data_IF_356052823958
#
_entry.id   IF_356052823958
#
_cell.length_a   1.000
_cell.length_b   1.000
_cell.length_c   1.000
_cell.angle_alpha   90.00
_cell.angle_beta   90.00
_cell.angle_gamma   90.00
#
_symmetry.space_group_name_H-M   'P 1'
#
loop_
_entity.id
_entity.type
_entity.pdbx_description
1 polymer ?
#
# COMPACT_ATOMS: atom_id res chain seq x y z
N UNK A 1 -3.04 -12.04 32.63
CA UNK A 1 -2.13 -11.94 33.35
C UNK A 1 -1.26 -11.73 34.40
N UNK A 2 -1.76 -10.14 34.28
CA UNK A 2 -0.74 -9.30 35.25
C UNK A 2 -1.58 -9.34 36.47
N UNK A 3 -2.95 -9.24 36.64
CA UNK A 3 -4.17 -9.16 37.22
C UNK A 3 -4.53 -10.66 37.93
N UNK A 4 -3.24 -11.92 37.56
CA UNK A 4 -3.17 -13.40 38.39
C UNK A 4 -1.75 -13.51 38.50
N UNK A 5 -1.07 -12.44 38.28
CA UNK A 5 0.33 -12.71 38.90
C UNK A 5 0.15 -11.73 40.04
N UNK A 6 -0.81 -10.87 40.43
CA UNK A 6 -0.37 -10.44 41.52
C UNK A 6 -2.22 -10.31 42.89
N UNK A 7 -1.68 -10.20 43.84
CA UNK A 7 -2.66 -10.89 44.58
C UNK A 7 -4.08 -9.86 44.41
N UNK A 8 -5.26 -10.27 44.45
CA UNK A 8 -6.11 -9.33 45.06
C UNK A 8 -6.75 -8.87 46.41
N UNK A 9 -5.76 -9.43 46.97
CA UNK A 9 -5.86 -8.89 48.67
C UNK A 9 -4.52 -8.99 49.31
N UNK A 10 -4.84 -7.46 50.34
CA UNK A 10 -3.39 -7.66 51.33
C UNK A 10 -2.93 -8.85 51.98
N UNK A 11 -4.04 -9.24 52.47
CA UNK A 11 -3.29 -10.34 53.25
C UNK A 11 -2.51 -11.84 52.39
N UNK A 12 -2.77 -11.99 51.28
CA UNK A 12 -1.83 -12.16 50.24
C UNK A 12 -0.27 -11.87 50.16
N UNK A 13 -0.66 -10.70 49.68
CA UNK A 13 0.19 -9.54 49.59
C UNK A 13 1.45 -9.98 50.62
N UNK A 14 0.99 -9.85 52.32
CA UNK A 14 1.62 -10.24 52.85
C UNK A 14 2.39 -11.76 53.79
N UNK A 15 0.88 -12.84 53.15
CA UNK A 15 0.97 -13.92 53.36
C UNK A 15 2.82 -14.08 52.25
N UNK A 16 2.93 -13.43 50.88
CA UNK A 16 3.85 -13.78 50.00
C UNK A 16 4.98 -13.40 50.20
N UNK A 17 4.68 -12.07 50.16
CA UNK A 17 5.98 -10.99 51.15
C UNK A 17 6.72 -11.71 52.32
N UNK A 18 6.37 -12.78 52.98
CA UNK A 18 6.79 -13.47 54.14
C UNK A 18 6.93 -12.83 55.25
N UNK A 19 6.97 -13.31 56.41
CA UNK A 19 6.90 -12.86 58.14
C UNK A 19 8.37 -12.22 58.54
N UNK A 20 8.16 -10.64 58.34
CA UNK A 20 9.31 -9.80 58.74
C UNK A 20 9.67 -8.90 57.45
N UNK A 21 9.14 -9.40 56.73
CA UNK A 21 9.67 -8.56 54.94
C UNK A 21 8.66 -7.70 54.83
N UNK A 22 9.30 -6.35 54.11
CA UNK A 22 8.16 -5.38 53.79
C UNK A 22 7.19 -5.20 52.93
N UNK A 23 5.63 -5.72 52.88
CA UNK A 23 4.57 -6.08 52.11
C UNK A 23 4.98 -5.12 50.92
N UNK A 24 4.98 -3.68 51.49
CA UNK A 24 5.11 -2.99 50.13
C UNK A 24 6.12 -2.74 49.46
N UNK A 25 7.78 -3.16 49.84
CA UNK A 25 8.49 -3.07 49.09
C UNK A 25 8.56 -4.70 47.87
N UNK A 26 7.98 -5.47 48.87
CA UNK A 26 7.60 -6.86 47.62
C UNK A 26 7.10 -6.42 46.46
N UNK A 27 5.67 -5.60 46.88
CA UNK A 27 4.61 -5.85 46.11
C UNK A 27 5.34 -4.93 44.54
N UNK A 28 5.90 -3.79 45.46
CA UNK A 28 6.39 -2.63 44.19
C UNK A 28 7.48 -3.53 43.28
N UNK A 29 8.45 -4.08 43.60
CA UNK A 29 9.07 -4.99 43.44
C UNK A 29 8.77 -6.19 42.10
N UNK A 30 7.74 -6.67 42.45
CA UNK A 30 7.14 -7.65 41.65
C UNK A 30 6.24 -7.04 40.47
N UNK A 31 5.66 -5.31 40.69
CA UNK A 31 4.85 -4.99 39.58
C UNK A 31 5.86 -4.47 38.88
N UNK A 32 7.16 -3.79 39.60
CA UNK A 32 8.41 -3.44 38.55
C UNK A 32 9.08 -4.39 37.49
N UNK A 33 9.15 -5.77 38.26
CA UNK A 33 10.27 -6.84 37.47
C UNK A 33 8.83 -7.10 36.24
N UNK A 34 7.43 -6.74 36.39
CA UNK A 34 6.40 -7.48 35.50
C UNK A 34 6.29 -5.94 34.48
N UNK A 35 6.20 -4.58 34.83
CA UNK A 35 6.34 -3.38 34.69
C UNK A 35 7.60 -3.49 32.88
N UNK A 36 8.87 -3.67 34.23
CA UNK A 36 10.09 -3.33 33.35
C UNK A 36 11.23 -4.52 33.49
N UNK A 37 10.63 -5.75 32.86
CA UNK A 37 11.75 -6.86 32.68
C UNK A 37 13.09 -6.54 32.35
N UNK A 38 13.92 -7.08 32.89
CA UNK A 38 15.38 -7.18 32.62
C UNK A 38 15.11 -7.77 31.51
N UNK A 39 15.75 -6.43 30.06
CA UNK A 39 16.03 -7.24 28.59
C UNK A 39 17.77 -7.96 28.57
N UNK A 40 17.66 -8.76 28.19
CA UNK A 40 18.96 -9.42 27.86
C UNK A 40 20.12 -8.42 27.38
N UNK A 41 21.46 -8.23 27.64
CA UNK A 41 22.01 -7.34 27.05
C UNK A 41 22.42 -7.32 25.64
N UNK A 42 22.31 -8.38 24.68
CA UNK A 42 22.58 -9.23 23.68
C UNK A 42 21.39 -8.72 22.60
N UNK A 43 20.11 -8.11 23.53
CA UNK A 43 19.30 -7.75 22.76
C UNK A 43 19.44 -6.29 22.06
N UNK A 44 19.71 -5.44 23.23
CA UNK A 44 20.22 -4.03 22.81
C UNK A 44 21.33 -4.17 21.32
N UNK A 45 22.62 -4.97 21.33
CA UNK A 45 23.28 -4.86 20.70
C UNK A 45 22.57 -5.28 19.01
N UNK A 46 21.40 -6.30 19.15
CA UNK A 46 20.92 -6.23 17.83
C UNK A 46 19.47 -5.09 17.32
N UNK A 47 19.36 -4.45 18.49
CA UNK A 47 17.90 -3.62 18.33
C UNK A 47 18.81 -2.21 17.99
N UNK A 48 20.25 -2.05 18.60
CA UNK A 48 21.14 -1.28 17.42
C UNK A 48 21.56 -1.39 16.17
N UNK A 49 22.08 -2.60 15.76
CA UNK A 49 21.62 -2.66 14.46
C UNK A 49 20.79 -2.53 13.52
N UNK A 50 19.35 -2.98 13.81
CA UNK A 50 18.64 -3.07 13.24
C UNK A 50 17.88 -1.10 13.09
N UNK A 51 18.18 -0.59 14.29
CA UNK A 51 18.29 0.80 14.28
C UNK A 51 19.46 1.14 12.98
N UNK A 52 20.30 0.94 12.87
CA UNK A 52 21.38 1.48 11.93
C UNK A 52 21.34 1.05 10.94
N UNK A 53 20.51 -0.13 10.21
CA UNK A 53 19.97 -0.82 9.20
C UNK A 53 18.60 0.08 8.87
N UNK A 54 17.92 0.34 9.75
CA UNK A 54 16.73 1.68 9.31
C UNK A 54 17.34 2.84 8.56
N UNK A 55 18.15 3.25 9.81
CA UNK A 55 18.95 4.61 9.39
C UNK A 55 19.76 4.60 8.17
N UNK A 56 20.58 3.40 7.88
CA UNK A 56 20.80 3.40 6.50
C UNK A 56 19.41 3.80 5.44
N UNK A 57 18.59 2.85 5.82
CA UNK A 57 17.40 3.02 4.72
C UNK A 57 16.94 4.64 4.39
N UNK A 58 16.77 5.48 5.62
CA UNK A 58 16.56 6.20 5.62
C UNK A 58 17.28 7.53 4.85
N UNK A 59 18.46 7.38 5.30
CA UNK A 59 19.90 8.05 3.94
C UNK A 59 19.90 7.89 2.74
N UNK A 60 19.20 6.18 2.41
CA UNK A 60 19.31 6.09 0.71
C UNK A 60 18.04 6.56 0.26
N UNK A 61 16.61 6.56 1.03
CA UNK A 61 15.61 7.02 0.71
C UNK A 61 15.73 8.89 0.90
N UNK A 62 16.61 9.95 1.49
CA UNK A 62 16.75 10.89 1.65
C UNK A 62 17.86 11.49 0.62
N UNK A 63 18.83 10.32 0.11
CA UNK A 63 19.82 10.28 -1.24
C UNK A 63 18.91 10.74 -1.74
N UNK A 64 18.13 9.43 -2.57
CA UNK A 64 17.06 9.16 -3.91
C UNK A 64 16.49 10.28 -3.62
N UNK A 65 15.96 10.84 -2.52
CA UNK A 65 15.11 12.49 -2.27
C UNK A 65 15.71 13.48 -3.21
N UNK A 66 17.41 13.41 -2.68
CA UNK A 66 18.19 14.77 -2.93
C UNK A 66 18.45 15.21 -4.30
N UNK A 67 19.01 13.78 -4.93
CA UNK A 67 19.55 13.67 -6.05
C UNK A 67 19.37 14.01 -7.01
N UNK A 68 17.72 14.31 -7.96
CA UNK A 68 16.87 14.70 -8.66
C UNK A 68 17.00 16.19 -8.52
N UNK A 69 17.40 16.75 -7.12
CA UNK A 69 17.47 18.21 -7.28
C UNK A 69 18.58 18.61 -7.31
N UNK A 70 19.28 18.19 -7.05
CA UNK A 70 20.99 18.35 -6.93
C UNK A 70 21.59 18.21 -8.87
N UNK A 71 20.88 17.54 -9.58
CA UNK A 71 21.58 17.20 -10.75
C UNK A 71 20.81 18.49 -11.85
N UNK A 72 20.95 19.72 -11.24
CA UNK A 72 21.09 20.77 -12.41
C UNK A 72 19.83 21.30 -12.99
N UNK A 73 19.37 21.97 -13.67
CA UNK A 73 17.93 22.47 -13.95
C UNK A 73 17.23 21.65 -14.75
N UNK A 74 18.22 20.42 -15.64
CA UNK A 74 17.44 19.99 -17.27
C UNK A 74 17.15 18.43 -16.32
N UNK A 75 17.63 18.21 -15.32
CA UNK A 75 17.80 16.83 -14.83
C UNK A 75 16.00 17.19 -13.90
N UNK A 76 15.90 18.82 -13.55
CA UNK A 76 14.73 19.06 -12.21
C UNK A 76 13.50 18.56 -13.36
N UNK A 77 13.97 19.85 -14.71
CA UNK A 77 12.62 19.59 -15.57
C UNK A 77 12.42 18.43 -16.00
N UNK A 78 13.17 17.15 -16.35
CA UNK A 78 12.60 16.02 -16.81
C UNK A 78 12.11 15.37 -15.53
N UNK A 79 12.56 15.41 -14.11
CA UNK A 79 11.99 14.86 -12.92
C UNK A 79 10.62 15.31 -11.91
N UNK A 80 10.62 17.03 -11.84
CA UNK A 80 10.26 17.95 -11.57
C UNK A 80 8.58 18.38 -12.07
N UNK A 81 8.57 17.89 -13.41
CA UNK A 81 6.71 17.83 -13.91
C UNK A 81 6.15 17.08 -12.62
N UNK A 82 4.64 17.05 -12.43
CA UNK A 82 3.83 17.28 -11.23
C UNK A 82 2.88 16.35 -12.92
N UNK A 83 2.81 16.83 -13.87
CA UNK A 83 1.76 16.22 -15.15
C UNK A 83 2.60 16.85 -16.14
N UNK A 84 2.87 15.99 -17.70
CA UNK A 84 3.33 16.36 -18.51
C UNK A 84 2.03 16.49 -19.49
N UNK A 85 1.59 16.92 -20.32
CA UNK A 85 0.53 17.04 -21.51
C UNK A 85 1.38 16.39 -22.54
N UNK A 86 0.40 15.38 -22.87
CA UNK A 86 0.84 14.93 -24.48
C UNK A 86 -0.30 14.58 -25.18
N UNK A 87 -0.04 15.24 -26.28
CA UNK A 87 -0.78 15.37 -27.33
C UNK A 87 -0.76 14.04 -28.27
N UNK A 88 -1.76 13.75 -28.35
CA UNK A 88 -1.85 12.39 -29.84
C UNK A 88 -2.47 13.40 -31.12
N UNK A 89 -1.46 12.81 -32.33
CA UNK A 89 -1.41 13.27 -33.03
C UNK A 89 -3.31 13.24 -33.80
N UNK A 90 -4.15 12.57 -33.72
CA UNK A 90 -5.35 12.55 -34.11
C UNK A 90 -6.42 13.19 -33.01
N UNK A 91 -5.76 13.94 -32.12
CA UNK A 91 -6.83 14.07 -30.78
C UNK A 91 -6.12 15.68 -30.81
N UNK A 92 -7.38 16.84 -30.69
CA UNK A 92 -7.10 18.07 -30.48
C UNK A 92 -6.74 18.17 -28.91
N UNK A 93 -7.22 17.02 -28.25
CA UNK A 93 -7.43 17.13 -26.76
C UNK A 93 -5.91 16.72 -25.85
N UNK A 94 -5.30 17.35 -24.80
CA UNK A 94 -4.38 16.61 -24.26
C UNK A 94 -4.73 15.72 -23.10
N UNK A 95 -3.85 14.77 -23.41
CA UNK A 95 -3.73 13.58 -22.18
C UNK A 95 -2.93 14.11 -21.11
N UNK A 96 -2.78 13.80 -20.09
CA UNK A 96 -2.13 14.22 -18.80
C UNK A 96 -1.67 13.28 -18.29
N UNK A 97 -0.20 12.84 -18.37
CA UNK A 97 0.43 11.60 -17.80
C UNK A 97 1.17 12.67 -16.16
N UNK A 98 0.95 11.26 -15.36
CA UNK A 98 0.91 12.25 -14.30
C UNK A 98 2.65 11.36 -13.89
N UNK A 99 3.49 12.18 -13.38
CA UNK A 99 4.94 11.85 -12.67
C UNK A 99 4.77 10.68 -11.35
N UNK A 100 4.64 9.76 -11.67
CA UNK A 100 4.32 8.51 -10.46
C UNK A 100 5.39 8.39 -9.42
N UNK A 101 6.67 9.13 -9.87
CA UNK A 101 7.45 9.20 -8.73
C UNK A 101 7.59 10.36 -8.14
N UNK A 102 6.51 11.67 -8.41
CA UNK A 102 6.05 12.49 -7.73
C UNK A 102 5.06 12.89 -7.02
N UNK A 103 4.14 12.69 -7.88
CA UNK A 103 2.70 12.51 -7.54
C UNK A 103 2.67 11.99 -6.21
N UNK A 104 2.85 10.53 -5.71
CA UNK A 104 3.75 9.59 -4.61
C UNK A 104 3.92 11.20 -3.53
N UNK A 105 4.73 11.66 -3.99
CA UNK A 105 5.64 12.59 -3.00
C UNK A 105 5.28 14.09 -2.89
N UNK A 106 4.17 14.32 -3.78
CA UNK A 106 3.62 15.99 -3.29
C UNK A 106 1.93 15.63 -2.88
N UNK A 107 1.44 14.70 -3.14
CA UNK A 107 0.30 14.49 -2.36
C UNK A 107 0.01 14.41 -0.96
N UNK A 108 1.38 14.21 -0.01
CA UNK A 108 1.12 13.99 1.34
C UNK A 108 0.73 15.23 1.71
N UNK A 109 1.22 16.02 1.12
CA UNK A 109 1.31 17.43 1.63
C UNK A 109 0.35 18.65 1.73
N UNK A 110 -0.23 18.52 0.37
CA UNK A 110 -1.68 19.66 0.10
C UNK A 110 -2.90 19.26 -0.07
N UNK A 111 -3.93 19.00 0.33
CA UNK A 111 -4.88 19.72 0.59
C UNK A 111 -5.80 19.79 -0.80
N UNK A 112 -6.84 18.88 -1.38
CA UNK A 112 -8.06 19.22 -1.21
C UNK A 112 -8.36 20.19 -2.07
N UNK A 113 -9.66 20.85 -2.70
CA UNK A 113 -10.39 21.88 -3.74
C UNK A 113 -10.18 21.48 -5.06
N UNK A 114 -11.27 21.51 -5.66
CA UNK A 114 -12.22 20.46 -6.79
C UNK A 114 -12.18 21.28 -8.08
N UNK A 115 -12.88 20.42 -8.94
CA UNK A 115 -13.49 20.09 -10.34
C UNK A 115 -13.49 20.61 -11.71
N UNK A 116 -13.90 19.66 -12.42
CA UNK A 116 -14.27 20.58 -13.39
C UNK A 116 -14.19 19.60 -14.83
N UNK A 117 -15.10 18.11 -15.11
CA UNK A 117 -15.77 18.23 -16.44
C UNK A 117 -14.93 17.70 -17.77
N UNK A 118 -15.72 16.91 -18.41
CA UNK A 118 -15.64 16.28 -19.85
C UNK A 118 -15.73 14.95 -20.19
N UNK A 119 -16.84 14.53 -20.65
CA UNK A 119 -17.61 13.66 -20.92
C UNK A 119 -17.73 13.60 -22.72
N UNK A 120 -17.20 12.62 -23.30
CA UNK A 120 -18.34 11.22 -23.63
C UNK A 120 -17.33 10.50 -24.62
N UNK A 121 -18.07 9.18 -24.75
CA UNK A 121 -17.58 7.95 -25.36
C UNK A 121 -15.99 7.19 -24.88
N UNK A 122 -15.16 8.58 -24.25
CA UNK A 122 -14.75 7.90 -23.06
C UNK A 122 -15.06 7.12 -21.76
N UNK A 123 -16.23 7.37 -21.61
CA UNK A 123 -17.38 7.19 -20.19
C UNK A 123 -16.68 5.92 -19.09
N UNK A 124 -16.72 5.09 -19.97
CA UNK A 124 -16.16 3.74 -19.17
C UNK A 124 -14.87 3.37 -18.61
N UNK A 125 -13.76 4.19 -19.92
CA UNK A 125 -12.37 4.35 -19.73
C UNK A 125 -12.26 5.74 -18.21
N UNK A 126 -12.80 7.00 -18.68
CA UNK A 126 -13.01 7.95 -17.55
C UNK A 126 -13.26 8.04 -16.27
N UNK A 127 -14.75 6.69 -16.19
CA UNK A 127 -15.05 6.26 -14.93
C UNK A 127 -13.60 5.47 -14.27
N UNK A 128 -13.42 4.53 -15.39
CA UNK A 128 -12.18 3.79 -14.25
C UNK A 128 -11.37 4.50 -13.85
N UNK A 129 -10.46 5.87 -14.88
CA UNK A 129 -9.63 6.59 -14.05
C UNK A 129 -9.81 7.49 -13.34
N UNK A 130 -10.76 8.11 -13.03
CA UNK A 130 -11.53 8.91 -11.97
C UNK A 130 -11.54 7.74 -10.63
N UNK A 131 -12.45 6.70 -10.54
CA UNK A 131 -12.04 5.47 -10.05
C UNK A 131 -10.95 5.14 -9.38
N UNK A 132 -9.84 4.90 -10.02
CA UNK A 132 -8.44 4.29 -9.87
C UNK A 132 -7.85 5.89 -9.16
N UNK A 133 -8.01 6.89 -9.61
CA UNK A 133 -7.46 8.05 -9.26
C UNK A 133 -8.37 8.25 -7.33
N UNK A 134 -9.38 8.02 -7.59
CA UNK A 134 -10.27 8.39 -6.14
C UNK A 134 -9.68 7.35 -4.89
N UNK A 135 -9.79 6.25 -5.89
CA UNK A 135 -8.52 4.78 -4.77
C UNK A 135 -7.75 5.17 -4.75
N UNK A 136 -7.05 5.30 -5.46
CA UNK A 136 -5.46 5.43 -5.35
C UNK A 136 -5.35 6.77 -4.20
N UNK A 137 -5.89 7.38 -3.85
CA UNK A 137 -5.80 8.55 -3.38
C UNK A 137 -6.11 8.29 -2.06
N UNK A 138 -7.64 8.14 -2.06
CA UNK A 138 -8.54 7.93 -0.72
C UNK A 138 -7.74 6.93 -0.11
N UNK A 139 -7.06 5.93 -0.35
CA UNK A 139 -6.75 4.36 0.51
C UNK A 139 -5.23 5.31 1.24
N UNK A 140 -4.28 5.76 1.08
CA UNK A 140 -3.42 6.21 1.33
C UNK A 140 -3.85 7.01 2.77
N UNK A 141 -4.72 8.27 2.30
CA UNK A 141 -5.02 9.07 3.08
C UNK A 141 -5.99 8.40 4.32
N UNK A 142 -6.79 7.31 4.09
CA UNK A 142 -7.39 6.71 5.13
C UNK A 142 -6.48 6.11 5.71
N UNK A 143 -5.33 5.01 5.39
CA UNK A 143 -4.52 4.64 6.21
C UNK A 143 -3.63 5.74 6.96
N UNK A 144 -3.10 6.58 6.06
CA UNK A 144 -3.08 8.09 7.17
C UNK A 144 -3.14 8.56 7.93
N UNK A 145 -4.53 8.65 8.10
CA UNK A 145 -5.32 9.51 9.13
C UNK A 145 -5.44 8.05 10.24
N UNK A 146 -5.67 6.91 9.85
CA UNK A 146 -5.92 5.84 10.90
C UNK A 146 -4.89 5.82 11.32
N UNK A 147 -3.37 5.13 10.89
CA UNK A 147 -2.05 5.28 11.35
C UNK A 147 -2.12 6.46 12.77
N UNK A 148 -2.13 7.90 12.12
CA UNK A 148 -2.06 8.89 13.31
C UNK A 148 -3.10 8.60 14.44
N UNK A 149 -3.99 7.96 13.99
CA UNK A 149 -5.66 8.05 15.21
C UNK A 149 -5.20 7.12 15.91
N UNK A 150 -4.22 5.57 16.00
CA UNK A 150 -3.79 4.87 16.39
C UNK A 150 -2.66 5.10 17.22
N UNK A 151 -1.75 5.85 16.72
CA UNK A 151 -0.51 6.32 17.26
C UNK A 151 -0.86 7.33 18.21
N UNK A 152 -1.75 7.98 18.26
CA UNK A 152 -2.74 8.92 19.18
C UNK A 152 -2.98 8.23 20.50
N UNK A 153 -3.84 7.17 19.91
CA UNK A 153 -4.16 6.20 20.79
C UNK A 153 -3.44 5.50 22.12
N UNK A 154 -2.36 5.20 21.19
CA UNK A 154 -1.42 4.32 22.18
C UNK A 154 -0.30 5.05 22.92
N UNK A 155 -0.25 6.60 22.15
CA UNK A 155 0.35 7.71 22.97
C UNK A 155 -0.46 7.76 24.32
N UNK A 156 -1.93 8.45 24.10
CA UNK A 156 -2.35 8.54 25.56
C UNK A 156 -2.54 7.15 26.49
N UNK A 157 -2.88 5.88 26.20
CA UNK A 157 -2.59 4.77 26.31
C UNK A 157 -1.44 5.04 27.57
N UNK A 158 -0.50 4.93 26.80
CA UNK A 158 1.23 4.95 27.28
C UNK A 158 1.23 5.74 28.23
N UNK A 159 0.70 6.90 28.39
CA UNK A 159 1.13 8.08 29.45
C UNK A 159 0.28 7.78 30.49
N UNK A 160 -1.05 7.55 30.07
CA UNK A 160 -1.83 7.06 31.38
C UNK A 160 -1.32 5.96 32.24
N UNK A 161 -1.05 4.85 31.49
CA UNK A 161 -0.39 3.32 32.12
C UNK A 161 1.21 3.88 33.10
N UNK A 162 1.87 4.78 32.20
CA UNK A 162 3.11 5.43 33.34
C UNK A 162 2.50 6.34 34.18
N UNK A 163 1.78 7.17 34.29
CA UNK A 163 1.26 8.56 35.46
C UNK A 163 0.73 7.06 36.44
N UNK A 164 -0.05 6.30 35.96
CA UNK A 164 -0.67 5.37 37.29
C UNK A 164 -0.04 4.60 37.77
N UNK A 165 1.35 3.75 37.33
CA UNK A 165 2.55 3.67 37.88
C UNK A 165 3.61 4.06 38.58
N UNK A 166 3.69 5.66 38.55
CA UNK A 166 4.12 6.84 39.49
C UNK A 166 3.31 7.09 40.41
N UNK A 167 2.17 6.64 40.12
CA UNK A 167 1.54 7.34 41.47
C UNK A 167 1.02 5.95 42.21
N UNK A 168 0.87 4.76 41.80
CA UNK A 168 1.06 3.38 42.46
C UNK A 168 2.62 3.10 43.11
N UNK A 169 3.46 3.60 42.39
CA UNK A 169 4.74 3.37 42.98
C UNK A 169 5.35 4.50 43.90
N UNK A 170 4.86 5.61 44.06
CA UNK A 170 4.99 6.68 44.97
C UNK A 170 4.66 6.00 46.44
N UNK A 171 3.07 5.74 46.57
CA UNK A 171 1.77 5.21 47.30
C UNK A 171 2.33 4.06 47.90
N UNK A 172 3.77 2.92 47.10
CA UNK A 172 4.20 1.44 48.01
C UNK A 172 5.44 2.22 48.81
N UNK A 173 6.00 3.55 48.20
CA UNK A 173 7.31 3.88 48.54
C UNK A 173 7.09 4.27 50.29
N UNK A 174 5.52 5.58 50.11
CA UNK A 174 5.49 5.94 50.98
C UNK A 174 4.94 4.89 52.27
N UNK A 175 3.96 3.76 51.58
CA UNK A 175 3.73 2.56 52.75
C UNK A 175 4.87 1.96 53.14
N UNK A 176 6.33 1.54 52.39
CA UNK A 176 6.83 0.99 52.66
C UNK A 176 8.01 1.60 54.18
N UNK A 177 8.28 3.16 53.57
CA UNK A 177 8.98 4.04 54.39
C UNK A 177 8.20 4.69 56.01
N UNK A 178 6.68 4.08 56.28
CA UNK A 178 5.84 3.76 57.36
C UNK A 178 6.14 2.32 58.07
N UNK A 179 6.37 1.56 57.20
CA UNK A 179 6.33 -0.20 57.46
C UNK A 179 6.77 -0.31 59.06
N UNK A 180 6.63 -1.10 59.79
CA UNK A 180 6.92 -1.57 61.02
C UNK A 180 6.76 -2.90 60.99
N UNK A 181 7.12 -3.95 61.98
CA UNK A 181 7.26 -5.38 62.32
C UNK A 181 6.00 -5.71 62.80
N UNK A 182 5.37 -4.21 63.98
CA UNK A 182 4.27 -5.07 64.90
C UNK A 182 3.10 -4.31 64.10
N UNK A 183 3.32 -3.72 63.34
CA UNK A 183 1.76 -2.97 62.35
C UNK A 183 1.20 -4.23 62.00
N UNK A 184 0.00 -4.29 62.26
CA UNK A 184 -0.77 -5.59 61.86
C UNK A 184 -1.31 -5.21 60.56
N UNK A 185 -2.27 -6.78 60.40
CA UNK A 185 -2.40 -7.11 58.83
C UNK A 185 -3.25 -5.87 58.03
N UNK A 186 -3.70 -4.63 58.29
CA UNK A 186 -4.42 -3.79 56.99
C UNK A 186 -4.25 -2.15 58.08
N UNK A 187 -3.73 -1.53 56.97
CA UNK A 187 -3.77 0.16 57.34
C UNK A 187 -3.93 0.95 56.51
N UNK A 188 -4.78 2.46 56.36
CA UNK A 188 -4.84 2.85 55.73
C UNK A 188 -3.87 3.50 54.33
N UNK A 189 -2.52 3.00 54.89
CA UNK A 189 -1.76 2.77 53.59
C UNK A 189 -1.74 1.57 52.31
N UNK A 190 -2.02 0.29 53.51
CA UNK A 190 -2.71 -0.27 52.52
C UNK A 190 -3.18 -0.70 51.34
N UNK A 191 -4.58 0.10 52.01
CA UNK A 191 -6.01 0.06 51.11
C UNK A 191 -5.42 1.76 50.11
N UNK A 192 -4.93 2.47 50.24
CA UNK A 192 -4.13 3.39 49.54
C UNK A 192 -3.46 3.22 48.27
N UNK A 193 -2.49 2.36 48.72
CA UNK A 193 -1.44 1.32 47.38
C UNK A 193 -2.29 0.08 46.87
N UNK A 194 -3.53 -0.48 47.30
CA UNK A 194 -4.64 -1.21 46.48
C UNK A 194 -5.47 -0.61 45.42
N UNK A 195 -5.55 0.30 46.12
CA UNK A 195 -6.64 1.43 45.39
C UNK A 195 -5.70 1.79 44.12
N UNK A 196 -4.46 2.22 43.91
CA UNK A 196 -3.50 2.89 43.15
C UNK A 196 -2.99 1.72 41.96
N UNK A 197 -2.83 0.28 42.89
CA UNK A 197 -2.65 -0.65 41.88
C UNK A 197 -3.85 -0.96 40.99
N UNK A 198 -5.05 -0.79 41.67
CA UNK A 198 -6.22 -1.74 40.85
C UNK A 198 -6.65 -0.58 39.99
N UNK A 199 -6.07 1.21 40.26
CA UNK A 199 -6.37 1.64 39.02
C UNK A 199 -4.90 1.67 37.73
N UNK A 200 -3.80 1.32 38.23
CA UNK A 200 -2.83 0.98 37.57
C UNK A 200 -2.84 -0.64 36.50
N UNK A 201 -3.33 -1.50 36.98
CA UNK A 201 -3.92 -2.37 36.45
C UNK A 201 -5.09 -1.98 35.13
N UNK A 202 -5.64 -1.50 35.98
CA UNK A 202 -7.34 -1.10 34.75
C UNK A 202 -6.41 -0.62 33.34
N UNK A 203 -5.74 0.46 33.85
CA UNK A 203 -5.55 1.54 32.72
C UNK A 203 -4.26 0.25 31.61
N UNK A 204 -3.70 -0.59 32.26
CA UNK A 204 -2.81 -1.91 31.16
C UNK A 204 -3.89 -2.18 30.84
N UNK A 205 -4.83 -2.86 31.12
CA UNK A 205 -6.34 -3.83 29.82
C UNK A 205 -6.75 -2.66 29.35
N UNK A 206 -6.84 -1.41 29.55
CA UNK A 206 -7.56 -0.58 28.48
C UNK A 206 -6.21 -0.84 27.19
N UNK A 207 -4.92 -0.05 27.83
CA UNK A 207 -3.94 -0.42 26.53
C UNK A 207 -3.58 -1.77 26.03
N UNK A 208 -4.23 -2.84 26.51
CA UNK A 208 -4.09 -4.15 25.83
C UNK A 208 -5.34 -4.29 24.88
N UNK A 209 -6.79 -3.60 24.94
CA UNK A 209 -7.96 -3.44 24.23
C UNK A 209 -7.16 -2.78 23.04
N UNK A 210 -6.56 -1.42 23.57
CA UNK A 210 -6.35 -0.67 22.15
C UNK A 210 -5.58 -1.37 21.36
N UNK A 211 -4.23 -1.98 22.03
CA UNK A 211 -2.94 -2.39 21.27
C UNK A 211 -3.73 -3.84 20.22
N UNK A 212 -4.73 -4.51 21.16
CA UNK A 212 -5.22 -5.28 20.53
C UNK A 212 -5.73 -5.32 19.22
N UNK A 213 -7.01 -4.26 19.22
CA UNK A 213 -7.46 -3.77 17.86
C UNK A 213 -7.24 -2.92 17.02
N UNK A 214 -5.77 -2.72 17.40
CA UNK A 214 -4.98 -1.79 16.53
C UNK A 214 -3.99 -3.09 15.47
N UNK A 215 -3.65 -3.92 16.44
CA UNK A 215 -3.08 -5.02 15.37
C UNK A 215 -4.24 -5.95 14.64
N UNK A 216 -5.35 -6.17 15.18
CA UNK A 216 -6.43 -6.89 14.25
C UNK A 216 -6.86 -5.86 13.19
N UNK A 217 -6.58 -4.04 13.35
CA UNK A 217 -7.20 -3.71 12.13
C UNK A 217 -6.01 -3.29 11.39
N UNK A 218 -4.66 -3.52 10.95
CA UNK A 218 -3.72 -3.52 10.44
C UNK A 218 -3.48 -4.98 9.82
N UNK A 219 -3.51 -5.69 10.45
CA UNK A 219 -3.79 -7.16 9.87
C UNK A 219 -4.93 -7.42 8.67
N UNK A 220 -6.33 -6.77 9.25
CA UNK A 220 -7.15 -6.84 8.01
C UNK A 220 -6.83 -6.25 6.57
N UNK A 221 -6.50 -4.88 7.02
CA UNK A 221 -6.03 -3.75 6.06
C UNK A 221 -4.26 -4.66 5.40
N UNK A 222 -3.75 -5.43 5.91
CA UNK A 222 -2.62 -6.01 5.43
C UNK A 222 -2.88 -6.98 4.60
N UNK A 223 -3.92 -7.64 4.94
CA UNK A 223 -4.38 -8.95 4.04
C UNK A 223 -4.94 -8.73 3.17
N UNK A 224 -6.12 -7.73 3.18
CA UNK A 224 -6.56 -7.52 2.21
C UNK A 224 -6.10 -6.60 1.10
N UNK A 225 -5.31 -5.95 1.62
CA UNK A 225 -4.07 -5.56 0.47
C UNK A 225 -2.70 -6.78 0.04
N UNK A 226 -2.61 -7.30 0.78
CA UNK A 226 -1.80 -8.57 0.49
C UNK A 226 -2.79 -9.17 -1.04
N UNK A 227 -3.58 -9.77 -0.97
CA UNK A 227 -4.66 -10.47 -2.09
C UNK A 227 -4.94 -9.23 -2.47
N UNK A 228 -5.14 -8.20 -2.85
CA UNK A 228 -5.37 -7.05 -3.70
C UNK A 228 -4.11 -7.01 -4.53
N UNK A 229 -3.23 -6.92 -4.49
CA UNK A 229 -1.45 -6.93 -4.74
C UNK A 229 -0.89 -8.29 -5.69
N UNK A 230 -1.41 -9.57 -4.77
CA UNK A 230 -1.00 -10.56 -5.65
C UNK A 230 -2.02 -10.86 -6.70
N UNK A 231 -3.41 -10.31 -6.59
CA UNK A 231 -4.34 -10.28 -7.74
C UNK A 231 -3.65 -9.57 -9.21
N UNK A 232 -3.36 -8.19 -8.68
CA UNK A 232 -2.71 -7.54 -9.79
C UNK A 232 -1.57 -7.71 -10.31
N UNK A 233 -0.38 -8.36 -9.39
CA UNK A 233 0.79 -8.92 -9.73
C UNK A 233 0.68 -10.59 -11.08
N UNK A 234 -0.70 -10.70 -10.92
CA UNK A 234 -0.97 -11.84 -11.73
C UNK A 234 -1.46 -11.44 -12.87
N UNK A 235 -2.21 -10.65 -12.58
CA UNK A 235 -2.83 -10.38 -14.21
C UNK A 235 -1.42 -9.59 -14.97
N UNK A 236 -0.53 -8.73 -14.37
CA UNK A 236 0.46 -7.97 -14.79
C UNK A 236 1.27 -8.85 -15.35
N UNK A 237 1.61 -10.03 -14.80
CA UNK A 237 2.81 -11.25 -14.96
C UNK A 237 2.01 -12.06 -16.13
N UNK A 238 0.39 -12.45 -15.89
CA UNK A 238 0.13 -13.08 -17.35
C UNK A 238 -0.06 -12.43 -18.65
N UNK A 239 -0.39 -10.74 -18.23
CA UNK A 239 -0.35 -10.16 -19.50
C UNK A 239 1.36 -9.30 -20.25
N UNK A 240 2.59 -9.18 -19.13
CA UNK A 240 4.08 -9.40 -20.09
C UNK A 240 4.01 -11.30 -20.77
N UNK A 241 3.72 -11.82 -19.73
CA UNK A 241 3.81 -13.16 -20.46
C UNK A 241 2.97 -13.62 -22.02
N UNK A 242 2.02 -13.12 -22.19
CA UNK A 242 1.39 -13.03 -23.60
C UNK A 242 2.64 -11.97 -24.40
N UNK A 243 2.66 -10.93 -23.82
CA UNK A 243 3.50 -10.10 -24.59
C UNK A 243 4.76 -10.88 -25.37
N UNK A 244 5.36 -11.30 -24.17
CA UNK A 244 6.89 -12.10 -24.52
C UNK A 244 6.79 -13.47 -25.41
N UNK A 245 5.19 -14.31 -25.06
CA UNK A 245 4.93 -15.27 -26.36
C UNK A 245 4.65 -14.57 -28.16
N UNK A 246 4.29 -13.76 -27.72
CA UNK A 246 3.89 -13.21 -29.47
C UNK A 246 5.16 -12.41 -29.66
N UNK A 247 5.91 -11.55 -28.89
CA UNK A 247 6.93 -10.92 -29.34
C UNK A 247 8.31 -12.24 -29.83
N UNK A 248 8.11 -12.91 -28.87
CA UNK A 248 8.92 -14.56 -29.58
C UNK A 248 8.85 -15.60 -30.44
N UNK A 249 7.50 -14.74 -31.03
CA UNK A 249 6.57 -15.69 -32.28
C UNK A 249 6.32 -17.18 -32.03
N UNK A 250 6.51 -17.31 -30.70
CA UNK A 250 5.50 -19.00 -29.98
C UNK A 250 3.72 -18.86 -30.75
N UNK A 251 3.42 -17.72 -30.71
CA UNK A 251 2.19 -17.44 -30.97
C UNK A 251 1.97 -16.91 -32.65
N UNK A 252 2.03 -17.80 -33.54
CA UNK A 252 1.73 -17.52 -34.90
C UNK A 252 0.14 -17.23 -35.51
N UNK A 253 -0.90 -17.16 -34.42
CA UNK A 253 -2.13 -16.42 -34.52
C UNK A 253 -2.44 -15.10 -35.24
N UNK A 254 -1.17 -13.95 -34.41
CA UNK A 254 -1.30 -12.74 -35.30
C UNK A 254 -0.89 -12.55 -36.58
N UNK A 255 -0.29 -13.14 -37.44
CA UNK A 255 0.63 -13.36 -38.35
C UNK A 255 -0.99 -13.27 -39.64
N UNK A 256 -2.08 -14.42 -38.92
CA UNK A 256 -2.43 -14.84 -39.80
C UNK A 256 -3.77 -13.67 -40.43
N UNK A 257 -3.90 -13.01 -39.41
CA UNK A 257 -5.11 -11.81 -39.53
C UNK A 257 -4.37 -10.69 -40.45
N UNK A 258 -3.36 -10.73 -40.77
CA UNK A 258 -2.52 -9.37 -40.98
C UNK A 258 -2.33 -9.70 -42.77
N UNK A 259 -2.28 -11.03 -42.84
CA UNK A 259 -2.05 -11.79 -44.61
C UNK A 259 -2.87 -11.37 -45.26
N UNK A 260 -4.30 -11.12 -45.27
CA UNK A 260 -5.23 -11.01 -45.54
C UNK A 260 -5.58 -9.76 -46.09
N UNK A 261 -4.89 -8.62 -46.59
CA UNK A 261 -5.27 -7.36 -47.59
C UNK A 261 -4.12 -6.55 -48.13
N UNK A 262 -2.56 -7.55 -48.33
CA UNK A 262 -1.94 -6.75 -48.72
C UNK A 262 -1.28 -7.41 -50.48
N UNK A 263 -2.29 -7.67 -51.09
CA UNK A 263 -1.91 -7.87 -52.04
C UNK A 263 -0.65 -6.91 -53.01
N UNK A 264 0.02 -6.42 -52.64
CA UNK A 264 0.89 -5.36 -53.33
C UNK A 264 1.95 -6.62 -54.06
N UNK A 265 1.82 -7.10 -55.55
CA UNK A 265 2.83 -7.74 -55.97
C UNK A 265 4.22 -6.72 -56.51
N UNK A 266 5.09 -6.48 -55.75
CA UNK A 266 6.75 -6.34 -56.44
C UNK A 266 7.39 -5.62 -54.94
N UNK A 267 6.82 -5.74 -53.99
CA UNK A 267 7.63 -4.29 -53.11
C UNK A 267 8.29 -5.30 -51.83
N UNK A 268 8.96 -5.71 -52.33
CA UNK A 268 10.72 -5.93 -51.08
C UNK A 268 10.35 -7.08 -49.92
N UNK A 269 10.80 -8.29 -50.77
CA UNK A 269 11.25 -9.61 -49.99
C UNK A 269 12.58 -9.05 -48.87
N UNK A 270 11.93 -8.32 -47.94
CA UNK A 270 12.77 -7.85 -46.61
C UNK A 270 12.53 -9.27 -45.99
N UNK A 271 13.78 -9.91 -45.92
CA UNK A 271 13.74 -11.51 -45.19
C UNK A 271 13.32 -11.26 -44.10
N UNK A 272 12.38 -12.19 -43.30
CA UNK A 272 11.68 -11.84 -42.09
C UNK A 272 12.94 -12.29 -41.28
N UNK A 273 13.90 -12.64 -41.49
CA UNK A 273 15.16 -13.73 -40.43
C UNK A 273 15.94 -11.65 -39.66
N UNK A 274 15.90 -11.04 -41.00
CA UNK A 274 16.20 -9.65 -40.81
C UNK A 274 15.57 -8.63 -39.70
N UNK A 275 14.44 -9.23 -39.55
CA UNK A 275 13.16 -8.36 -38.45
C UNK A 275 13.77 -9.10 -37.48
N UNK A 276 13.72 -10.99 -37.39
CA UNK A 276 14.29 -11.18 -36.29
C UNK A 276 15.43 -11.07 -35.36
N UNK A 277 16.41 -10.80 -36.37
CA UNK A 277 17.62 -10.42 -36.07
C UNK A 277 18.13 -9.11 -34.92
N UNK A 278 17.01 -8.40 -35.47
CA UNK A 278 17.00 -6.77 -34.54
C UNK A 278 16.14 -6.62 -33.50
N UNK A 279 15.49 -7.98 -33.86
CA UNK A 279 13.96 -7.79 -32.29
C UNK A 279 14.93 -8.84 -31.16
N UNK A 280 15.71 -9.75 -31.45
CA UNK A 280 16.48 -10.26 -30.02
C UNK A 280 16.91 -9.63 -29.14
N UNK A 281 17.55 -8.72 -29.28
CA UNK A 281 18.53 -7.66 -27.93
C UNK A 281 17.13 -7.48 -27.14
N UNK A 282 15.86 -7.00 -27.63
CA UNK A 282 15.04 -6.25 -27.47
C UNK A 282 13.98 -7.81 -26.38
N UNK A 283 14.13 -8.76 -27.37
CA UNK A 283 13.07 -10.24 -26.61
C UNK A 283 14.13 -10.08 -25.02
N UNK A 284 15.47 -9.77 -25.17
CA UNK A 284 16.01 -10.46 -24.24
C UNK A 284 16.07 -9.44 -22.83
N UNK A 285 16.24 -8.30 -23.56
CA UNK A 285 15.56 -6.97 -22.15
C UNK A 285 14.24 -7.50 -21.33
N UNK A 286 12.69 -7.72 -22.40
CA UNK A 286 12.22 -7.49 -21.69
C UNK A 286 11.86 -9.11 -21.16
N UNK A 287 12.85 -10.40 -21.38
CA UNK A 287 12.54 -11.46 -20.77
C UNK A 287 13.58 -11.12 -19.45
N UNK A 288 14.47 -10.30 -19.04
CA UNK A 288 15.50 -10.14 -17.65
C UNK A 288 14.34 -9.00 -17.18
N UNK A 289 14.01 -8.59 -17.57
CA UNK A 289 12.93 -7.21 -17.10
C UNK A 289 11.50 -8.31 -16.22
N UNK A 290 10.64 -8.98 -17.21
CA UNK A 290 10.28 -10.27 -16.62
C UNK A 290 10.61 -10.85 -15.52
N UNK A 291 11.80 -11.56 -15.09
CA UNK A 291 12.64 -12.61 -13.99
C UNK A 291 12.68 -11.30 -12.75
N UNK A 292 12.88 -10.08 -13.29
CA UNK A 292 13.22 -9.28 -11.94
C UNK A 292 11.62 -8.80 -11.90
N UNK A 293 10.48 -8.93 -12.84
CA UNK A 293 9.10 -7.99 -12.17
C UNK A 293 8.69 -9.16 -11.11
N UNK A 294 8.93 -10.26 -11.80
CA UNK A 294 8.16 -11.67 -11.11
C UNK A 294 8.81 -12.00 -9.68
N UNK A 295 10.07 -11.60 -9.65
CA UNK A 295 10.90 -11.77 -8.41
C UNK A 295 10.49 -10.64 -7.44
N UNK A 296 10.19 -9.24 -7.72
CA UNK A 296 10.23 -8.43 -6.87
C UNK A 296 8.85 -8.62 -6.53
N UNK A 297 7.80 -9.15 -6.84
CA UNK A 297 5.86 -9.43 -7.15
C UNK A 297 6.04 -10.60 -5.61
N UNK A 298 6.85 -11.14 -6.25
CA UNK A 298 7.00 -12.32 -5.40
C UNK A 298 7.55 -11.94 -3.97
N UNK A 299 8.30 -11.74 -3.82
CA UNK A 299 8.83 -10.73 -2.58
C UNK A 299 8.12 -9.86 -1.99
N UNK A 300 7.42 -9.08 -2.52
CA UNK A 300 6.63 -7.89 -2.11
C UNK A 300 5.07 -8.99 -1.67
N UNK A 301 4.95 -9.56 -2.24
CA UNK A 301 3.37 -10.79 -1.65
C UNK A 301 3.16 -11.31 -0.60
N UNK A 302 5.05 -11.64 -0.13
CA UNK A 302 5.54 -12.43 0.55
C UNK A 302 6.01 -11.61 2.35
N UNK A 303 6.27 -10.37 1.51
CA UNK A 303 6.54 -9.27 2.31
C UNK A 303 4.68 -9.41 3.25
N UNK A 304 3.78 -8.48 2.74
CA UNK A 304 2.54 -8.64 3.11
C UNK A 304 2.06 -9.36 3.87
N UNK A 305 1.93 -10.72 2.96
CA UNK A 305 1.47 -11.91 3.80
C UNK A 305 1.77 -11.78 5.22
N UNK A 306 3.16 -12.38 5.26
CA UNK A 306 3.82 -12.14 6.63
C UNK A 306 3.64 -10.82 7.44
N UNK A 307 3.98 -9.89 7.40
CA UNK A 307 2.99 -8.98 7.91
C UNK A 307 1.52 -9.01 8.32
N UNK A 308 0.98 -9.73 7.40
CA UNK A 308 -0.76 -10.04 7.86
C UNK A 308 -0.77 -10.71 8.79
N UNK A 309 0.10 -11.93 8.75
CA UNK A 309 0.73 -13.19 9.89
C UNK A 309 0.75 -12.47 11.17
N UNK A 310 1.97 -12.11 10.71
CA UNK A 310 2.31 -11.21 12.25
C UNK A 310 1.38 -10.17 12.79
N UNK A 311 0.68 -9.76 12.23
CA UNK A 311 -0.37 -8.62 13.12
C UNK A 311 -1.27 -9.43 13.73
N UNK A 312 -1.66 -10.70 13.29
CA UNK A 312 -2.87 -11.65 13.51
C UNK A 312 -2.14 -12.60 14.81
N UNK A 313 -0.88 -12.59 14.47
CA UNK A 313 -0.45 -14.04 16.10
C UNK A 313 0.00 -12.23 17.04
N UNK A 314 0.40 -11.03 16.81
CA UNK A 314 0.14 -10.36 17.91
C UNK A 314 -1.39 -10.08 18.55
N UNK A 315 -2.06 -9.67 17.41
CA UNK A 315 -3.47 -9.68 18.47
C UNK A 315 -3.98 -10.73 18.79
N UNK A 316 -3.92 -12.13 18.73
CA UNK A 316 -4.24 -13.11 19.74
C UNK A 316 -3.34 -13.40 20.89
N UNK A 317 -2.17 -12.98 20.76
CA UNK A 317 -1.25 -12.61 21.98
C UNK A 317 -0.99 -12.02 22.38
N UNK A 318 -1.40 -10.54 22.53
CA UNK A 318 -1.56 -9.60 23.01
C UNK A 318 -1.23 -9.20 23.76
N UNK A 319 -2.60 -9.87 25.05
CA UNK A 319 -1.82 -9.98 26.42
C UNK A 319 -0.60 -10.58 26.74
N UNK A 320 0.09 -11.72 26.18
CA UNK A 320 1.15 -12.24 26.65
C UNK A 320 2.32 -11.53 26.11
N UNK A 321 2.04 -10.83 24.96
CA UNK A 321 3.11 -9.68 24.32
C UNK A 321 3.00 -8.52 25.44
N UNK A 322 2.55 -8.43 26.09
CA UNK A 322 2.47 -7.09 26.85
C UNK A 322 2.65 -7.51 28.32
N UNK A 323 2.56 -9.33 28.89
CA UNK A 323 2.95 -9.33 30.25
C UNK A 323 4.17 -10.11 30.45
N UNK A 324 4.53 -10.65 29.39
CA UNK A 324 5.59 -11.69 29.28
C UNK A 324 6.86 -11.04 28.31
N UNK A 325 8.08 -11.17 29.45
CA UNK A 325 9.11 -10.52 28.86
C UNK A 325 9.38 -10.95 27.43
N UNK A 326 9.40 -12.46 27.62
CA UNK A 326 10.19 -13.03 26.73
C UNK A 326 8.79 -12.78 24.79
N UNK A 327 7.74 -12.84 25.46
CA UNK A 327 6.86 -12.42 24.33
C UNK A 327 7.44 -11.23 23.56
N UNK A 328 7.51 -10.14 24.46
CA UNK A 328 7.64 -8.95 24.47
C UNK A 328 8.99 -8.58 23.25
N UNK A 329 9.59 -9.69 23.90
CA UNK A 329 10.93 -9.56 22.90
C UNK A 329 10.72 -10.29 21.33
N UNK A 330 9.77 -11.56 21.40
CA UNK A 330 9.71 -12.32 20.43
C UNK A 330 8.46 -11.19 19.52
N UNK A 331 7.61 -10.96 20.19
CA UNK A 331 6.99 -9.62 19.35
C UNK A 331 7.89 -8.67 18.43
N UNK A 332 8.71 -8.32 19.56
CA UNK A 332 9.51 -6.99 19.15
C UNK A 332 10.34 -7.24 17.44
N UNK A 333 10.68 -8.61 18.09
CA UNK A 333 11.43 -9.34 16.89
C UNK A 333 10.82 -10.01 15.05
N UNK A 334 9.47 -10.25 15.59
CA UNK A 334 8.70 -10.60 14.85
C UNK A 334 7.95 -9.50 14.04
N UNK A 335 7.74 -8.29 14.49
CA UNK A 335 7.60 -7.20 13.65
C UNK A 335 8.28 -6.55 12.67
N UNK A 336 10.11 -6.85 13.62
CA UNK A 336 10.82 -6.06 12.90
C UNK A 336 11.31 -6.68 11.32
N UNK A 337 11.02 -8.11 11.40
CA UNK A 337 10.91 -8.93 10.66
C UNK A 337 10.38 -8.36 9.15
N UNK A 338 9.46 -8.32 9.19
CA UNK A 338 8.38 -7.78 8.30
C UNK A 338 9.28 -6.37 7.37
N UNK A 339 9.46 -5.76 8.25
CA UNK A 339 10.26 -4.37 7.64
C UNK A 339 11.79 -4.17 7.10
N UNK A 340 12.50 -5.27 7.28
CA UNK A 340 13.50 -5.63 6.67
C UNK A 340 13.18 -6.65 5.47
N UNK A 341 12.21 -7.13 4.60
CA UNK A 341 11.92 -7.42 3.93
C UNK A 341 11.28 -6.46 3.10
N UNK A 342 10.73 -5.69 3.10
CA UNK A 342 10.25 -4.29 2.81
C UNK A 342 11.54 -3.54 2.76
N UNK A 343 12.38 -3.08 3.13
CA UNK A 343 13.68 -2.68 3.37
C UNK A 343 14.29 -2.85 1.39
N UNK A 344 14.91 -4.28 1.88
CA UNK A 344 15.09 -4.94 0.65
C UNK A 344 14.46 -4.64 -1.02
N UNK A 345 13.17 -5.13 -0.97
CA UNK A 345 12.07 -4.52 -2.16
C UNK A 345 12.39 -3.50 -2.09
N UNK A 346 12.43 -2.39 -1.45
CA UNK A 346 12.78 -1.12 -1.82
C UNK A 346 13.85 -0.65 -2.63
N UNK A 347 15.02 -1.17 -1.73
CA UNK A 347 16.70 -1.50 -2.02
C UNK A 347 16.10 -1.75 -3.73
N UNK A 348 16.09 -2.94 -3.65
CA UNK A 348 15.99 -3.47 -4.83
C UNK A 348 14.94 -2.26 -6.28
N UNK A 349 14.09 -1.83 -6.02
CA UNK A 349 13.15 -0.82 -6.57
C UNK A 349 14.08 0.27 -6.99
N UNK A 350 14.78 0.51 -5.86
CA UNK A 350 15.54 2.12 -5.70
C UNK A 350 17.05 1.78 -7.20
N UNK A 351 17.57 0.81 -6.76
CA UNK A 351 18.83 0.33 -8.23
C UNK A 351 18.17 0.40 -8.79
N UNK A 352 17.17 -0.38 -9.35
CA UNK A 352 16.43 -0.70 -11.16
C UNK A 352 16.21 1.27 -11.11
N UNK A 353 15.46 1.89 -10.50
CA UNK A 353 15.61 3.17 -11.11
C UNK A 353 16.61 4.34 -11.15
N UNK A 354 18.34 3.82 -11.34
CA UNK A 354 18.98 4.13 -11.17
C UNK A 354 19.88 3.59 -12.26
N UNK A 355 19.91 1.78 -12.31
CA UNK A 355 20.03 1.69 -13.49
C UNK A 355 20.05 1.68 -15.22
N UNK A 356 18.18 1.92 -14.85
CA UNK A 356 17.76 2.63 -16.08
C UNK A 356 18.30 3.52 -16.34
N UNK A 357 18.84 4.82 -16.01
CA UNK A 357 18.94 5.75 -16.32
C UNK A 357 20.24 6.38 -17.10
N UNK A 358 21.45 5.53 -16.73
CA UNK A 358 22.34 5.34 -17.68
C UNK A 358 22.42 4.87 -19.03
N UNK A 359 21.55 4.20 -19.54
CA UNK A 359 20.99 3.39 -20.59
C UNK A 359 20.36 3.78 -21.69
N UNK A 360 19.57 5.17 -21.35
CA UNK A 360 18.76 6.05 -21.43
C UNK A 360 19.97 7.36 -22.52
N UNK A 361 20.49 7.87 -21.20
CA UNK A 361 21.44 8.45 -21.85
C UNK A 361 22.85 8.08 -22.98
N UNK A 362 23.14 7.30 -22.80
CA UNK A 362 24.28 6.30 -23.96
C UNK A 362 23.47 6.53 -25.46
N UNK A 363 22.18 6.27 -25.53
CA UNK A 363 21.93 5.96 -26.49
C UNK A 363 21.32 7.46 -27.25
N UNK A 364 20.95 8.81 -26.37
CA UNK A 364 20.59 10.18 -27.02
C UNK A 364 22.28 10.62 -27.63
N UNK A 365 23.31 10.66 -27.07
CA UNK A 365 24.65 10.76 -27.49
C UNK A 365 25.07 10.09 -28.83
N UNK A 366 24.69 8.81 -28.60
CA UNK A 366 25.12 8.23 -30.06
C UNK A 366 23.60 8.21 -31.19
N UNK A 367 22.60 8.40 -31.22
CA UNK A 367 22.06 9.50 -32.24
C UNK A 367 22.50 11.02 -32.87
N UNK A 368 22.87 11.97 -31.92
CA UNK A 368 23.38 12.85 -31.86
C UNK A 368 24.22 12.55 -32.61
N UNK A 369 25.49 11.99 -32.42
CA UNK A 369 26.82 11.82 -33.77
C UNK A 369 26.36 11.17 -34.56
N UNK A 370 25.34 10.28 -35.34
CA UNK A 370 25.06 9.95 -36.60
C UNK A 370 24.09 10.68 -37.35
N UNK A 371 24.32 12.14 -36.75
CA UNK A 371 23.62 13.19 -37.56
C UNK A 371 24.63 13.82 -38.39
N UNK A 372 24.68 13.13 -39.31
CA UNK A 372 24.88 13.43 -40.70
C UNK A 372 23.47 14.58 -41.73
N UNK A 373 23.75 15.56 -41.85
CA UNK A 373 23.30 16.31 -42.17
C UNK A 373 22.40 15.93 -43.46
N UNK A 374 21.75 15.33 -43.67
CA UNK A 374 21.03 14.72 -44.96
C UNK A 374 19.95 15.68 -45.22
N UNK A 375 19.89 16.37 -46.05
CA UNK A 375 18.91 17.58 -46.22
C UNK A 375 17.77 16.81 -46.80
N UNK A 376 16.97 16.06 -45.98
CA UNK A 376 16.04 15.35 -46.09
C UNK A 376 14.77 15.86 -46.33
N UNK A 377 14.77 16.35 -48.23
CA UNK A 377 13.29 17.21 -49.01
C UNK A 377 12.48 16.55 -48.41
N UNK A 378 11.25 16.88 -47.64
CA UNK A 378 10.21 16.05 -47.59
C UNK A 378 9.19 15.36 -48.97
N UNK A 379 9.52 14.63 -49.04
CA UNK A 379 8.69 13.83 -49.79
C UNK A 379 7.01 13.88 -49.40
N UNK A 380 6.26 15.14 -50.18
CA UNK A 380 4.75 15.05 -49.69
C UNK A 380 4.08 13.99 -50.05
N UNK A 381 3.31 12.93 -49.60
CA UNK A 381 2.74 12.13 -49.79
C UNK A 381 1.50 12.81 -49.49
N UNK A 382 0.75 12.43 -50.80
CA UNK A 382 -0.69 13.20 -50.37
C UNK A 382 -1.17 11.74 -50.83
N UNK A 383 -2.14 11.40 -49.62
CA UNK A 383 -3.19 10.24 -49.19
C UNK A 383 -4.01 10.91 -49.89
N UNK A 384 -4.40 10.62 -50.93
CA UNK A 384 -6.04 10.92 -51.44
C UNK A 384 -6.77 9.49 -50.31
N UNK A 385 -7.38 10.18 -49.60
CA UNK A 385 -8.81 8.98 -48.57
C UNK A 385 -9.98 9.14 -49.58
N UNK A 386 -9.74 7.93 -50.48
CA UNK A 386 -11.68 7.87 -51.19
C UNK A 386 -12.54 7.37 -49.35
N UNK A 387 -13.71 8.78 -49.66
CA UNK A 387 -14.18 8.74 -48.47
C UNK A 387 -15.42 7.28 -48.62
N UNK A 388 -15.61 6.93 -50.19
CA UNK A 388 -16.25 5.61 -50.22
C UNK A 388 -16.68 4.17 -49.70
N UNK A 389 -14.76 3.95 -48.84
CA UNK A 389 -14.92 2.34 -48.73
C UNK A 389 -15.42 1.75 -47.46
N UNK A 390 -15.98 3.03 -46.17
CA UNK A 390 -16.13 3.12 -45.07
C UNK A 390 -18.33 2.91 -45.41
N UNK A 391 -18.71 3.54 -46.11
CA UNK A 391 -20.21 3.25 -45.97
C UNK A 391 -20.52 1.45 -46.70
N UNK A 392 -19.78 0.85 -47.32
CA UNK A 392 -20.56 -0.23 -48.37
C UNK A 392 -19.97 -1.76 -46.90
N UNK A 393 -18.82 -1.36 -45.97
CA UNK A 393 -18.81 -2.28 -44.74
C UNK A 393 -20.01 -2.65 -43.83
N UNK A 394 -20.23 -1.07 -43.25
CA UNK A 394 -21.20 -0.51 -42.31
C UNK A 394 -22.70 -1.42 -42.48
N UNK A 395 -22.93 -1.15 -43.75
CA UNK A 395 -23.74 -1.84 -44.33
C UNK A 395 -24.28 -3.40 -44.31
N UNK A 396 -22.76 -4.56 -44.47
CA UNK A 396 -22.82 -5.87 -44.45
C UNK A 396 -22.40 -5.59 -42.78
N UNK A 397 -22.24 -5.51 -41.75
CA UNK A 397 -22.03 -5.48 -40.21
C UNK A 397 -23.82 -5.71 -39.63
N UNK A 398 -24.80 -4.77 -40.01
CA UNK A 398 -26.16 -4.68 -40.05
C UNK A 398 -27.23 -5.98 -40.42
N UNK A 399 -26.25 -6.71 -41.36
CA UNK A 399 -27.26 -7.96 -41.71
C UNK A 399 -26.78 -9.25 -41.50
N UNK A 400 -25.58 -8.92 -40.39
CA UNK A 400 -25.28 -9.97 -39.62
C UNK A 400 -25.97 -10.30 -38.39
N UNK A 401 -26.61 -9.32 -37.64
CA UNK A 401 -26.84 -9.02 -36.28
C UNK A 401 -28.76 -9.36 -36.64
N UNK A 402 -29.14 -9.65 -37.56
CA UNK A 402 -30.38 -10.45 -37.47
C UNK A 402 -30.72 -12.09 -37.59
N UNK A 403 -30.71 -12.39 -36.53
CA UNK A 403 -30.85 -13.60 -36.27
C UNK A 403 -30.83 -14.57 -34.74
N UNK A 404 -32.26 -15.03 -33.95
CA UNK A 404 -32.16 -15.63 -33.02
C UNK A 404 -32.79 -14.71 -31.51
N UNK A 405 -34.20 -14.85 -31.40
CA UNK A 405 -34.66 -14.99 -30.25
C UNK A 405 -36.16 -15.48 -30.58
N UNK A 406 -36.25 -17.15 -30.94
CA UNK A 406 -37.44 -17.48 -30.29
C UNK A 406 -37.60 -18.19 -28.94
N UNK A 407 -38.29 -17.46 -28.02
CA UNK A 407 -38.77 -18.51 -26.92
C UNK A 407 -40.18 -17.46 -26.67
N UNK A 408 -41.12 -19.08 -27.31
CA UNK A 408 -42.51 -18.67 -27.01
C UNK A 408 -42.94 -18.89 -24.98
N UNK A 409 -43.91 -18.05 -24.43
CA UNK A 409 -44.01 -18.11 -22.95
C UNK A 409 -45.91 -17.34 -23.44
N UNK A 410 -46.69 -18.45 -23.36
CA UNK A 410 -48.01 -18.47 -23.00
C UNK A 410 -48.14 -17.49 -21.59
N UNK A 411 -48.66 -16.44 -21.83
CA UNK A 411 -49.78 -15.91 -21.22
C UNK A 411 -51.15 -15.07 -21.38
N UNK A 412 -52.14 -15.61 -20.75
CA UNK A 412 -53.47 -15.17 -21.03
C UNK A 412 -54.20 -13.25 -21.09
N UNK A 413 -55.00 -13.72 -21.91
CA UNK A 413 -55.77 -11.88 -21.87
C UNK A 413 -56.23 -12.01 -20.58
N UNK A 414 -56.57 -10.55 -20.39
CA UNK A 414 -57.40 -9.92 -19.64
C UNK A 414 -57.76 -8.06 -20.24
N UNK A 415 -58.22 -7.47 -20.73
CA UNK A 415 -59.16 -6.84 -20.66
C UNK A 415 -58.77 -5.17 -19.72
N UNK A 416 -58.82 -4.25 -21.12
CA UNK A 416 -59.10 -2.81 -21.21
C UNK A 416 -60.28 -2.21 -20.31
N UNK A 417 -59.98 -0.95 -19.27
CA UNK A 417 -59.50 0.12 -19.50
C UNK A 417 -59.00 1.57 -19.13
N UNK A 418 -58.50 2.54 -20.63
CA UNK A 418 -58.52 3.67 -20.58
C UNK A 418 -58.57 4.93 -19.16
N UNK A 419 -57.67 5.99 -19.31
CA UNK A 419 -58.03 7.25 -18.73
C UNK A 419 -57.17 7.21 -17.04
N UNK A 420 -56.60 8.28 -17.17
CA UNK A 420 -56.58 9.48 -15.97
C UNK A 420 -55.33 10.69 -16.48
N UNK A 421 -55.25 11.99 -17.22
CA UNK A 421 -54.55 12.75 -16.96
C UNK A 421 -54.16 13.39 -15.66
N UNK A 422 -53.18 13.56 -15.50
CA UNK A 422 -52.77 14.72 -14.06
C UNK A 422 -51.68 15.69 -14.55
N UNK A 423 -52.41 16.64 -14.49
CA UNK A 423 -51.40 18.11 -14.44
C UNK A 423 -50.81 18.25 -12.76
N UNK A 424 -49.48 18.30 -13.42
CA UNK A 424 -49.19 19.19 -12.18
C UNK A 424 -48.52 20.32 -12.49
N UNK A 425 -49.63 21.74 -11.60
CA UNK A 425 -49.42 23.07 -11.31
C UNK A 425 -48.22 23.06 -10.54
N UNK A 426 -47.33 24.15 -10.91
CA UNK A 426 -46.32 24.96 -10.44
C UNK A 426 -46.57 25.44 -9.24
N UNK A 427 -46.40 25.68 -8.31
CA UNK A 427 -46.66 26.81 -6.81
C UNK A 427 -45.64 27.47 -6.51
N UNK A 428 -45.61 28.67 -6.93
CA UNK A 428 -44.71 29.29 -6.01
C UNK A 428 -45.57 30.03 -4.96
N UNK A 429 -44.80 29.72 -3.84
CA UNK A 429 -45.16 30.36 -2.58
C UNK A 429 -44.15 30.68 -1.42
N UNK A 430 -44.01 32.15 -1.36
CA UNK A 430 -43.01 32.62 0.00
C UNK A 430 -43.48 32.65 1.16
N UNK A 431 -41.64 32.74 2.09
CA UNK A 431 -41.66 34.00 3.16
C UNK A 431 -40.36 33.52 3.84
#
# INVERSE_FOLDING_TARGET
>A
MISTAIPPNWKEVVQRAGTGKDPFRYLLRTVDELAYPKVPDSLFGILIGFAAVYFAVIVICFCLLIIPVTRGQDARKRHFWLYKKHHLPSSNTPYYIYNSGLFARRIYMYVWLPGYYGFHVTAFSSLYTSFLNVLFFTIPVLVTIQTAVWALLLFISTKNQNQAYLEFASAALAGSKNWTTSVGVETSASTLVLSRLTAYLHTCDKFVVIARWAAVCWSLIGLVLAGFYAFAAAVLIKLLKHCMNVAGGTVSHFTRTWEYHVETPGALDMSFDSIKLKAQPAIKRLNDEYVYLVGHCSVMTVCLLSDGIVGIVIAIKTERTVTDPKWRIVGNWITLVGSCFISVAMLIQSWRMLSERDTTQSSSTSMEKCGYEEEVTPARFIVETDDDFFSEELHQIQKISGFVEDSDVSSKNTIIPSELSLHIETEKGPK
#
